data_IF_245212464254
#
_entry.id   IF_245212464254
#
_cell.length_a   1.000
_cell.length_b   1.000
_cell.length_c   1.000
_cell.angle_alpha   90.00
_cell.angle_beta   90.00
_cell.angle_gamma   90.00
#
_symmetry.space_group_name_H-M   'P 1'
#
loop_
_entity.id
_entity.type
_entity.pdbx_description
1 polymer ?
#
# COMPACT_ATOMS: atom_id res chain seq x y z
N UNK A 1 -1.80 11.29 -5.42
CA UNK A 1 -2.92 10.35 -6.58
C UNK A 1 -3.45 10.16 -5.67
N UNK A 2 -4.94 9.16 -5.77
CA UNK A 2 -5.42 8.15 -5.40
C UNK A 2 -5.79 6.65 -6.08
N UNK A 3 -5.90 5.81 -5.23
CA UNK A 3 -6.03 4.59 -6.15
C UNK A 3 -7.13 3.78 -5.29
N UNK A 4 -8.23 3.17 -6.07
CA UNK A 4 -8.90 2.11 -4.99
C UNK A 4 -8.68 0.69 -4.58
N UNK A 5 -8.51 0.92 -3.40
CA UNK A 5 -8.76 -0.40 -2.96
C UNK A 5 -8.83 -1.54 -4.14
N UNK A 6 -9.64 -2.02 -4.63
CA UNK A 6 -9.79 -2.82 -5.51
C UNK A 6 -9.44 -2.84 -6.67
N UNK A 7 -8.13 -2.04 -7.19
CA UNK A 7 -7.70 -1.93 -7.64
C UNK A 7 -5.94 -2.01 -7.19
N UNK A 8 -5.54 -1.69 -6.15
CA UNK A 8 -4.75 -2.53 -5.16
C UNK A 8 -4.96 -3.69 -4.98
N UNK A 9 -5.71 -4.63 -4.79
CA UNK A 9 -5.82 -5.98 -4.65
C UNK A 9 -5.94 -6.52 -6.22
N UNK A 10 -5.92 -6.37 -7.31
CA UNK A 10 -6.17 -6.60 -8.48
C UNK A 10 -4.80 -6.31 -9.13
N UNK A 11 -3.81 -5.42 -8.32
CA UNK A 11 -2.21 -5.33 -8.47
C UNK A 11 -1.86 -5.88 -7.82
N UNK A 12 -2.00 -6.63 -6.30
CA UNK A 12 -1.90 -7.66 -5.39
C UNK A 12 -1.52 -9.10 -6.18
N UNK A 13 -2.76 -9.12 -6.76
CA UNK A 13 -3.40 -10.59 -7.15
C UNK A 13 -2.35 -10.90 -8.38
N UNK A 14 -2.01 -9.86 -8.86
CA UNK A 14 -1.30 -10.15 -10.09
C UNK A 14 0.48 -9.64 -9.86
N UNK A 15 0.63 -9.42 -8.63
CA UNK A 15 1.98 -9.53 -8.17
C UNK A 15 2.24 -10.49 -6.93
N UNK A 16 2.50 -11.85 -7.34
CA UNK A 16 2.84 -12.89 -6.29
C UNK A 16 3.98 -12.64 -5.89
N UNK A 17 4.07 -12.63 -4.40
CA UNK A 17 5.39 -12.30 -3.65
C UNK A 17 5.92 -11.56 -3.45
N UNK A 18 5.03 -10.01 -3.75
CA UNK A 18 5.38 -8.54 -3.53
C UNK A 18 4.84 -8.03 -2.68
N UNK A 19 5.41 -7.06 -1.89
CA UNK A 19 4.99 -6.47 -0.97
C UNK A 19 4.38 -5.25 -1.39
N UNK A 20 3.25 -4.56 -0.80
CA UNK A 20 1.78 -3.02 -1.15
C UNK A 20 3.38 -2.36 -1.22
N UNK A 21 4.10 -1.75 -0.61
CA UNK A 21 5.09 -1.11 -1.12
C UNK A 21 5.72 -1.69 -2.39
N UNK A 22 6.37 -2.14 -2.64
CA UNK A 22 6.91 -2.83 -4.18
C UNK A 22 5.89 -2.99 -5.24
N UNK A 23 4.68 -3.08 -4.77
CA UNK A 23 3.83 -2.74 -6.09
C UNK A 23 2.81 -1.39 -5.89
N UNK A 24 2.79 -0.82 -5.51
CA UNK A 24 2.91 0.46 -5.12
C UNK A 24 4.16 1.70 -5.80
N UNK A 25 5.31 1.04 -5.61
CA UNK A 25 6.44 1.42 -5.65
C UNK A 25 6.68 2.99 -5.05
N UNK A 26 6.33 2.41 -3.60
CA UNK A 26 6.78 3.82 -2.85
C UNK A 26 7.86 3.37 -1.78
N UNK A 27 8.27 4.46 -1.29
CA UNK A 27 9.09 4.11 -0.19
C UNK A 27 8.54 3.11 1.42
N UNK A 28 7.36 3.93 1.44
CA UNK A 28 6.29 2.95 2.75
C UNK A 28 5.39 3.50 2.52
N UNK A 29 4.46 2.71 3.23
CA UNK A 29 2.60 2.42 2.91
C UNK A 29 2.45 2.70 4.76
N UNK A 30 1.72 3.74 5.39
CA UNK A 30 1.31 4.03 6.35
C UNK A 30 -0.30 3.12 6.43
N UNK A 31 -0.52 3.26 7.59
CA UNK A 31 -2.17 2.34 7.35
C UNK A 31 -3.05 3.77 7.96
N UNK A 32 -4.03 3.68 7.84
CA UNK A 32 -4.81 4.78 8.27
C UNK A 32 -6.37 3.97 8.55
N UNK A 33 -6.73 4.10 10.35
CA UNK A 33 -7.93 3.72 10.26
C UNK A 33 -8.85 4.47 10.08
N UNK A 34 -9.01 5.57 9.34
CA UNK A 34 -10.42 5.72 8.97
C UNK A 34 -10.18 6.06 7.46
N UNK A 35 -9.34 5.20 6.68
CA UNK A 35 -9.30 4.67 5.23
C UNK A 35 -10.21 3.27 5.26
N UNK A 36 -11.12 3.61 4.01
CA UNK A 36 -12.42 2.40 4.01
C UNK A 36 -11.73 1.65 2.62
N UNK A 37 -11.78 2.11 1.63
CA UNK A 37 -11.74 1.84 -0.15
C UNK A 37 -10.59 2.36 -0.60
N UNK A 38 -10.05 3.82 -0.24
CA UNK A 38 -9.03 4.52 -1.26
C UNK A 38 -7.61 4.22 -0.70
N UNK A 39 -6.43 4.31 -1.42
CA UNK A 39 -4.79 4.06 -1.36
C UNK A 39 -4.54 5.86 -1.60
N UNK A 40 -4.03 6.57 -0.72
CA UNK A 40 -3.34 7.67 -1.23
C UNK A 40 -1.43 7.63 -1.59
N UNK A 41 -1.55 8.09 -2.75
CA UNK A 41 0.21 8.24 -2.63
C UNK A 41 0.24 9.46 -2.71
N UNK A 42 1.52 9.63 -1.99
CA UNK A 42 1.72 10.83 -1.96
C UNK A 42 3.32 11.08 -2.49
N UNK A 43 3.62 11.99 -3.71
CA UNK A 43 4.90 11.78 -4.15
C UNK A 43 6.22 12.72 -3.45
N UNK A 44 6.11 13.32 -3.18
CA UNK A 44 7.04 14.37 -2.45
C UNK A 44 6.79 14.30 -0.69
N UNK A 45 7.27 13.20 0.38
CA UNK A 45 7.36 13.66 1.56
C UNK A 45 8.92 13.29 1.67
N UNK A 46 9.56 14.66 1.77
CA UNK A 46 10.86 14.17 2.19
C UNK A 46 11.59 14.13 0.61
N UNK A 47 11.56 14.15 -0.16
CA UNK A 47 12.74 13.73 -1.20
C UNK A 47 11.73 12.04 -1.45
N UNK A 48 10.48 11.43 -0.79
CA UNK A 48 10.64 10.19 -0.77
C UNK A 48 8.98 9.68 -1.66
N UNK A 49 8.68 9.06 -2.19
CA UNK A 49 7.31 8.88 -2.87
C UNK A 49 6.54 7.57 -1.54
N UNK A 50 5.78 7.91 -0.89
CA UNK A 50 4.77 6.96 0.52
C UNK A 50 3.38 7.02 0.27
N UNK A 51 2.69 5.87 0.69
CA UNK A 51 1.55 5.35 0.30
C UNK A 51 0.83 5.75 1.76
N UNK A 52 -0.82 5.73 2.09
CA UNK A 52 -1.55 5.53 3.12
C UNK A 52 -2.94 5.05 2.66
N UNK A 53 -2.98 3.69 2.98
CA UNK A 53 -3.27 2.66 2.92
C UNK A 53 -4.69 2.28 4.04
N UNK A 54 -6.19 1.68 4.18
CA UNK A 54 -6.87 1.33 5.11
C UNK A 54 -5.62 -0.21 5.60
N UNK A 55 -5.66 0.53 7.19
CA UNK A 55 -5.36 -0.14 8.27
C UNK A 55 -5.91 -2.11 8.13
N UNK A 56 -6.63 -2.26 7.22
CA UNK A 56 -6.95 -3.93 6.81
C UNK A 56 -5.95 -4.30 5.55
N UNK A 57 -6.25 -3.40 4.66
CA UNK A 57 -5.34 -3.52 3.52
C UNK A 57 -3.57 -3.43 3.68
N UNK A 58 -3.34 -3.29 4.72
CA UNK A 58 -1.74 -3.08 5.07
C UNK A 58 -1.74 -4.51 5.77
N UNK A 59 -2.45 -4.85 6.84
CA UNK A 59 -2.79 -5.79 7.50
C UNK A 59 -2.36 -7.25 7.05
N UNK A 60 -3.66 -7.39 5.68
CA UNK A 60 -3.62 -8.50 4.80
C UNK A 60 -2.45 -8.77 3.94
N UNK A 61 -1.78 -7.30 3.56
CA UNK A 61 -0.34 -8.32 2.48
C UNK A 61 0.77 -7.73 3.69
N UNK A 62 0.87 -7.74 4.95
CA UNK A 62 2.08 -7.45 5.49
C UNK A 62 2.66 -8.83 4.71
N UNK A 63 4.25 -8.43 4.94
CA UNK A 63 5.08 -9.34 4.54
C UNK A 63 5.06 -9.94 6.04
N UNK A 64 5.26 -11.78 5.57
CA UNK A 64 6.03 -12.57 7.42
C UNK A 64 7.27 -12.20 7.75
N UNK A 65 7.12 -11.88 8.89
CA UNK A 65 8.10 -11.51 9.72
C UNK A 65 9.39 -12.41 9.74
N UNK A 66 10.53 -11.43 9.06
CA UNK A 66 11.94 -12.44 8.68
C UNK A 66 12.02 -13.51 9.97
N UNK A 67 12.57 -14.85 9.61
CA UNK A 67 12.68 -15.89 10.70
C UNK A 67 14.06 -15.73 11.63
#
# INVERSE_FOLDING_TARGET
MRIPVEQVEQQMAAAEGKTLEEVLEVFEVFASGSLTDEVYILEDVGGKRIAIAPAALKQRYKPPPPA
#
